data_IF_449811231031
#
_entry.id   IF_449811231031
#
_cell.length_a   1.000
_cell.length_b   1.000
_cell.length_c   1.000
_cell.angle_alpha   90.00
_cell.angle_beta   90.00
_cell.angle_gamma   90.00
#
_symmetry.space_group_name_H-M   'P 1'
#
loop_
_entity.id
_entity.type
_entity.pdbx_description
1 polymer ?
#
# COMPACT_ATOMS: atom_id res chain seq x y z
N UNK A 1 19.15 9.64 11.81
CA UNK A 1 18.97 8.56 10.48
C UNK A 1 17.41 8.53 10.54
N UNK A 2 16.71 8.85 9.35
CA UNK A 2 15.47 8.95 8.66
C UNK A 2 14.67 7.14 9.13
N UNK A 3 13.77 6.71 9.83
CA UNK A 3 13.45 5.20 10.49
C UNK A 3 12.31 5.24 8.55
N UNK A 4 12.11 5.85 8.10
CA UNK A 4 11.25 5.75 6.89
C UNK A 4 11.64 6.81 5.74
N UNK A 5 11.50 5.68 4.97
CA UNK A 5 11.56 6.79 3.31
C UNK A 5 10.14 6.90 2.84
N UNK A 6 9.69 7.81 2.43
CA UNK A 6 8.64 8.08 1.69
C UNK A 6 8.64 7.56 0.13
N UNK A 7 7.78 6.63 -0.66
CA UNK A 7 7.82 6.42 -1.69
C UNK A 7 6.28 6.53 -2.52
N UNK A 8 6.17 7.02 -4.17
CA UNK A 8 4.87 7.22 -4.53
C UNK A 8 4.47 5.83 -5.41
N UNK A 9 3.22 6.22 -5.64
CA UNK A 9 2.78 4.77 -5.90
C UNK A 9 3.37 4.17 -7.22
N UNK A 10 3.34 5.71 -7.92
CA UNK A 10 3.55 5.85 -9.66
C UNK A 10 5.26 4.72 -9.76
N UNK A 11 5.90 4.99 -8.88
CA UNK A 11 7.37 3.96 -8.56
C UNK A 11 7.10 2.97 -8.56
N UNK A 12 6.34 2.60 -7.75
CA UNK A 12 6.08 0.90 -7.34
C UNK A 12 5.44 0.68 -8.40
N UNK A 13 4.58 1.13 -8.97
CA UNK A 13 4.02 0.75 -10.40
C UNK A 13 4.52 0.35 -11.43
N UNK A 14 5.08 1.07 -11.75
CA UNK A 14 6.26 0.49 -13.05
C UNK A 14 7.52 -0.30 -12.58
N UNK A 15 7.78 -0.34 -11.38
CA UNK A 15 8.65 -1.39 -10.88
C UNK A 15 8.15 -2.78 -10.60
N UNK A 16 6.96 -2.60 -10.48
CA UNK A 16 6.06 -3.54 -9.92
C UNK A 16 5.69 -4.14 -11.84
N UNK A 17 5.60 -3.33 -12.76
CA UNK A 17 5.35 -4.01 -13.94
C UNK A 17 6.53 -3.96 -14.92
N UNK A 18 7.91 -3.78 -14.95
CA UNK A 18 9.07 -4.41 -15.28
C UNK A 18 9.12 -5.17 -14.61
N UNK A 19 8.76 -5.90 -13.26
CA UNK A 19 9.27 -7.16 -12.91
C UNK A 19 8.24 -8.39 -13.39
N UNK A 20 6.78 -7.86 -14.06
CA UNK A 20 5.85 -8.76 -14.46
C UNK A 20 5.99 -8.88 -15.88
N UNK A 21 6.39 -7.83 -16.67
CA UNK A 21 6.60 -8.00 -18.37
C UNK A 21 8.40 -8.87 -18.44
N UNK A 22 8.08 -9.70 -18.76
CA UNK A 22 8.97 -10.31 -19.25
C UNK A 22 9.11 -9.24 -20.79
N UNK A 23 10.68 -8.90 -21.32
CA UNK A 23 10.91 -8.14 -22.61
C UNK A 23 10.13 -9.03 -23.76
N UNK A 24 9.87 -9.64 -23.91
CA UNK A 24 9.46 -10.90 -24.79
C UNK A 24 7.70 -10.88 -24.81
N UNK A 25 7.13 -10.40 -23.59
CA UNK A 25 5.86 -10.25 -23.58
C UNK A 25 5.61 -8.62 -23.54
N UNK A 26 5.72 -7.66 -23.82
CA UNK A 26 5.60 -6.99 -23.50
C UNK A 26 4.02 -6.29 -24.62
N UNK A 27 2.82 -5.40 -24.03
CA UNK A 27 1.94 -5.46 -24.54
C UNK A 27 1.90 -5.02 -26.38
N UNK A 28 1.07 -4.66 -27.51
CA UNK A 28 1.43 -3.66 -28.46
C UNK A 28 1.21 -2.62 -28.20
N UNK A 29 2.09 -1.94 -29.03
CA UNK A 29 1.86 -0.46 -28.41
C UNK A 29 0.91 -0.13 -29.55
N UNK A 30 -0.30 0.97 -29.12
CA UNK A 30 -0.69 2.08 -30.66
C UNK A 30 -0.75 3.47 -30.44
N UNK A 31 -0.70 3.99 -31.15
CA UNK A 31 -0.70 5.34 -31.23
C UNK A 31 -1.68 6.19 -31.38
N UNK A 32 -2.06 6.83 -30.26
CA UNK A 32 -3.28 7.98 -30.54
C UNK A 32 -3.11 9.13 -32.34
N UNK A 33 -4.38 9.20 -32.79
CA UNK A 33 -4.10 9.67 -34.04
C UNK A 33 -4.75 10.94 -34.24
N UNK A 34 -5.29 11.48 -35.17
CA UNK A 34 -5.70 13.39 -34.99
C UNK A 34 -6.81 13.26 -34.19
N UNK A 35 -7.72 12.36 -34.36
CA UNK A 35 -8.77 12.56 -33.13
C UNK A 35 -8.76 11.98 -31.87
N UNK A 36 -8.02 12.94 -30.95
CA UNK A 36 -8.00 12.56 -29.94
C UNK A 36 -8.77 12.37 -28.61
N UNK A 37 -8.61 12.38 -27.36
CA UNK A 37 -9.67 12.42 -26.65
C UNK A 37 -8.68 13.42 -25.38
N UNK A 38 -9.02 14.33 -26.37
CA UNK A 38 -8.42 15.46 -25.39
C UNK A 38 -9.45 16.47 -23.97
N UNK A 39 -10.85 16.07 -23.95
CA UNK A 39 -11.61 15.73 -22.95
C UNK A 39 -11.99 14.67 -21.96
N UNK A 40 -12.40 14.72 -20.89
CA UNK A 40 -13.44 13.52 -19.99
C UNK A 40 -14.37 13.13 -21.03
N UNK A 41 -15.28 13.90 -21.43
CA UNK A 41 -16.33 13.57 -22.84
C UNK A 41 -16.69 12.95 -23.58
N UNK A 42 -15.18 13.08 -24.51
CA UNK A 42 -14.46 12.51 -25.24
C UNK A 42 -15.05 10.89 -25.20
N UNK A 43 -15.13 10.38 -26.81
CA UNK A 43 -15.48 8.95 -26.63
C UNK A 43 -14.97 8.19 -27.58
N UNK A 44 -14.77 8.90 -28.87
CA UNK A 44 -13.94 8.57 -29.97
C UNK A 44 -12.10 9.14 -29.79
N UNK A 45 -11.57 8.17 -30.71
CA UNK A 45 -10.45 8.57 -30.97
C UNK A 45 -10.08 7.79 -32.68
N UNK A 46 -8.77 8.32 -33.11
CA UNK A 46 -8.40 7.85 -34.15
C UNK A 46 -6.83 7.25 -33.53
N UNK A 47 -6.16 5.90 -34.83
CA UNK A 47 -5.35 5.33 -34.34
C UNK A 47 -4.30 6.02 -35.88
N UNK A 48 -3.04 6.47 -35.19
CA UNK A 48 -1.58 6.49 -36.12
C UNK A 48 -1.04 5.84 -36.50
N UNK A 49 -1.06 4.46 -35.11
CA UNK A 49 -0.25 2.93 -35.38
C UNK A 49 -1.19 2.23 -35.08
N UNK A 50 -1.26 1.23 -35.46
CA UNK A 50 -1.93 -0.21 -34.82
C UNK A 50 -3.55 -0.21 -35.18
N UNK A 51 -3.90 -1.00 -34.70
CA UNK A 51 -5.51 -1.51 -34.53
C UNK A 51 -5.83 -2.28 -33.29
N UNK A 52 -6.65 -1.90 -33.50
CA UNK A 52 -8.28 -2.24 -32.57
C UNK A 52 -9.21 -3.26 -33.02
N UNK A 53 -9.98 -4.24 -32.31
CA UNK A 53 -11.25 -4.80 -32.98
C UNK A 53 -12.26 -4.27 -31.45
N UNK A 54 -13.13 -4.87 -31.72
CA UNK A 54 -14.75 -4.33 -31.16
C UNK A 54 -14.09 -5.61 -29.66
N UNK A 55 -14.57 -5.08 -28.43
CA UNK A 55 -14.25 -5.69 -27.43
C UNK A 55 -12.37 -5.57 -26.66
N UNK A 56 -11.71 -5.14 -27.57
CA UNK A 56 -10.67 -5.06 -27.17
C UNK A 56 -10.60 -3.47 -26.15
N UNK A 57 -9.11 -3.75 -25.30
CA UNK A 57 -9.37 -3.25 -24.05
C UNK A 57 -7.88 -2.53 -24.26
N UNK A 58 -7.99 -1.26 -24.24
CA UNK A 58 -6.49 -0.05 -24.34
C UNK A 58 -6.72 0.46 -23.51
N UNK A 59 -5.13 0.23 -22.79
CA UNK A 59 -4.87 1.26 -21.76
C UNK A 59 -3.64 2.56 -22.18
N UNK A 60 -4.41 3.56 -21.39
CA UNK A 60 -3.49 5.02 -21.87
C UNK A 60 -2.47 5.13 -20.50
N UNK A 61 -1.32 6.36 -20.56
CA UNK A 61 -0.28 6.35 -19.73
C UNK A 61 -0.76 6.61 -18.28
N UNK A 62 -1.55 7.21 -18.14
CA UNK A 62 -1.98 7.70 -16.80
C UNK A 62 -3.04 6.07 -16.27
N UNK A 63 -3.17 5.23 -16.94
CA UNK A 63 -3.47 4.50 -15.99
C UNK A 63 -5.30 4.40 -16.48
N UNK A 64 -5.49 4.76 -17.64
CA UNK A 64 -7.15 4.86 -18.04
C UNK A 64 -7.06 3.34 -19.08
N UNK A 65 -7.99 2.61 -18.37
CA UNK A 65 -8.39 1.55 -19.12
C UNK A 65 -9.86 1.82 -19.87
N UNK A 66 -9.91 1.82 -21.53
CA UNK A 66 -10.61 2.09 -21.50
C UNK A 66 -11.01 0.78 -22.93
N UNK A 67 -12.63 0.20 -22.73
CA UNK A 67 -13.14 -0.55 -23.91
C UNK A 67 -13.59 -0.04 -25.04
N UNK A 68 -12.84 -0.34 -26.80
CA UNK A 68 -13.74 -0.33 -27.65
C UNK A 68 -14.64 -1.15 -27.84
N UNK A 69 -15.96 -0.35 -28.00
CA UNK A 69 -17.30 -0.80 -28.36
C UNK A 69 -18.11 -0.38 -29.78
N UNK A 70 -17.03 0.72 -30.36
CA UNK A 70 -17.00 0.24 -31.96
C UNK A 70 -16.24 0.84 -32.72
N UNK A 71 -16.30 0.40 -33.92
CA UNK A 71 -15.13 0.80 -35.08
C UNK A 71 -16.11 1.31 -36.45
N UNK A 72 -15.71 2.23 -36.86
CA UNK A 72 -16.28 2.77 -37.71
C UNK A 72 -15.40 2.07 -39.33
N UNK A 73 -16.24 1.94 -40.51
CA UNK A 73 -15.78 1.35 -41.55
C UNK A 73 -14.74 2.08 -42.48
N UNK A 74 -14.55 2.93 -42.38
CA UNK A 74 -13.80 3.88 -42.83
C UNK A 74 -11.84 3.36 -43.20
N UNK A 75 -11.44 4.16 -43.88
CA UNK A 75 -10.05 3.76 -44.39
C UNK A 75 -9.13 4.08 -43.44
N UNK A 76 -9.51 4.98 -42.50
CA UNK A 76 -8.93 5.38 -41.21
C UNK A 76 -10.11 5.30 -40.15
N UNK A 77 -10.18 4.03 -39.50
CA UNK A 77 -11.05 3.83 -38.54
C UNK A 77 -11.56 4.82 -37.12
N UNK A 78 -12.13 5.15 -36.98
CA UNK A 78 -12.65 5.87 -35.96
C UNK A 78 -13.09 4.99 -34.81
N UNK A 79 -12.43 4.96 -33.69
CA UNK A 79 -12.77 3.85 -32.74
C UNK A 79 -13.51 4.53 -31.54
N UNK A 80 -15.01 4.01 -31.21
CA UNK A 80 -15.10 4.19 -30.25
C UNK A 80 -15.27 3.50 -28.89
N UNK A 81 -15.12 4.09 -27.74
CA UNK A 81 -14.80 3.73 -26.75
C UNK A 81 -15.95 4.00 -25.19
N UNK A 82 -15.66 3.12 -24.40
CA UNK A 82 -15.83 3.53 -22.92
C UNK A 82 -15.49 3.71 -21.72
N UNK A 83 -14.59 5.25 -21.50
CA UNK A 83 -13.61 4.86 -20.98
C UNK A 83 -13.86 5.03 -19.24
N UNK A 84 -13.37 4.82 -18.36
CA UNK A 84 -12.80 4.56 -17.17
C UNK A 84 -13.45 3.34 -16.91
N UNK A 85 -12.84 2.44 -17.91
CA UNK A 85 -13.65 0.79 -17.66
C UNK A 85 -12.87 0.26 -16.70
N UNK A 86 -13.35 -0.27 -15.78
CA UNK A 86 -12.62 -1.31 -14.33
C UNK A 86 -13.05 -0.21 -13.61
N UNK A 87 -13.30 0.83 -13.43
CA UNK A 87 -12.82 2.21 -12.22
C UNK A 87 -12.13 2.79 -12.27
N UNK A 88 -11.57 2.66 -14.05
CA UNK A 88 -10.37 3.52 -14.04
C UNK A 88 -10.72 5.09 -14.15
N UNK A 89 -9.76 6.02 -13.93
CA UNK A 89 -10.08 7.81 -13.47
C UNK A 89 -9.82 7.93 -15.12
N UNK A 90 -10.70 8.76 -15.67
CA UNK A 90 -10.17 9.42 -17.39
C UNK A 90 -9.33 9.88 -17.18
N UNK A 91 -8.22 10.36 -18.31
CA UNK A 91 -7.30 11.13 -18.09
C UNK A 91 -7.04 11.71 -20.04
N UNK A 92 -6.69 12.62 -20.19
CA UNK A 92 -7.09 13.41 -21.52
C UNK A 92 -5.58 12.83 -21.98
N UNK A 93 -5.75 12.20 -23.47
CA UNK A 93 -5.14 11.50 -24.42
C UNK A 93 -4.60 12.34 -25.72
N UNK A 94 -3.62 13.19 -25.21
CA UNK A 94 -3.32 13.71 -27.18
C UNK A 94 -2.97 12.99 -27.65
N UNK A 95 -3.25 13.72 -28.78
CA UNK A 95 -2.14 13.09 -30.08
C UNK A 95 -0.78 12.16 -30.25
N UNK A 96 -0.28 11.45 -30.64
CA UNK A 96 0.78 10.62 -30.46
C UNK A 96 0.71 10.09 -29.16
N UNK A 97 0.03 9.97 -28.28
CA UNK A 97 0.54 9.32 -26.96
C UNK A 97 -0.14 7.53 -27.29
N UNK A 98 0.72 7.19 -26.84
CA UNK A 98 0.72 5.89 -26.44
C UNK A 98 -0.12 4.91 -26.00
N UNK A 99 -0.62 3.98 -26.69
CA UNK A 99 -1.85 3.20 -25.73
C UNK A 99 -1.12 1.84 -25.65
N UNK A 100 -1.27 1.11 -24.91
CA UNK A 100 -1.25 -0.74 -24.74
C UNK A 100 -2.70 -1.28 -24.84
N UNK A 101 -2.32 -2.43 -25.97
CA UNK A 101 -3.68 -2.77 -26.17
C UNK A 101 -3.81 -4.03 -25.45
N UNK A 102 -4.21 -4.87 -24.92
CA UNK A 102 -4.97 -6.16 -24.32
C UNK A 102 -3.74 -6.09 -22.82
N UNK A 103 -3.37 -5.17 -22.39
CA UNK A 103 -2.26 -5.27 -21.47
C UNK A 103 -2.55 -6.75 -20.31
N UNK A 104 -2.02 -7.71 -20.11
CA UNK A 104 -2.33 -8.55 -19.32
C UNK A 104 -2.05 -8.51 -17.47
N UNK A 105 -1.52 -7.09 -17.60
CA UNK A 105 -1.14 -6.78 -16.26
C UNK A 105 -1.88 -5.10 -16.38
N UNK A 106 -2.66 -4.25 -15.91
CA UNK A 106 -3.30 -2.97 -15.96
C UNK A 106 -2.63 -2.65 -14.66
N UNK A 107 -1.99 -0.99 -15.06
CA UNK A 107 -1.51 0.15 -14.24
C UNK A 107 -2.91 -0.22 -12.71
N UNK A 108 -3.54 0.11 -13.15
CA UNK A 108 -4.82 -0.30 -12.10
C UNK A 108 -5.47 -1.32 -11.73
N UNK A 109 -4.74 -2.26 -11.77
CA UNK A 109 -4.65 -3.69 -11.09
C UNK A 109 -3.43 -3.99 -10.33
N UNK A 110 -2.23 -3.61 -10.71
CA UNK A 110 -0.99 -3.41 -10.05
C UNK A 110 -1.11 -2.37 -9.02
N UNK A 111 -1.64 -1.52 -8.87
CA UNK A 111 -2.07 -0.69 -7.82
C UNK A 111 -2.50 -0.98 -6.76
N UNK A 112 -4.10 -1.92 -7.14
CA UNK A 112 -4.87 -2.79 -6.14
C UNK A 112 -3.48 -3.44 -5.68
N UNK A 113 -2.75 -4.53 -6.14
CA UNK A 113 -1.92 -4.96 -5.01
C UNK A 113 -1.02 -4.28 -4.38
N UNK A 114 -0.65 -3.54 -4.73
CA UNK A 114 0.43 -2.75 -4.06
C UNK A 114 -0.05 -2.26 -3.07
N UNK A 115 -1.26 -1.89 -2.99
CA UNK A 115 -2.31 -0.79 -2.12
C UNK A 115 -2.55 -1.67 -0.62
N UNK A 116 -2.87 -3.40 -1.54
CA UNK A 116 -3.15 -4.70 -0.87
C UNK A 116 -1.99 -5.38 0.45
N UNK A 117 -0.92 -5.38 -0.56
CA UNK A 117 0.28 -5.23 0.47
C UNK A 117 0.87 -4.48 1.45
N UNK A 118 0.83 -3.27 1.14
CA UNK A 118 0.86 -2.42 1.94
C UNK A 118 -0.33 -2.63 3.23
N UNK A 119 -1.81 -2.23 2.99
CA UNK A 119 -2.79 -2.70 3.62
C UNK A 119 -3.03 -3.79 4.77
N UNK A 120 -2.38 -4.59 4.27
CA UNK A 120 -2.29 -6.42 4.94
C UNK A 120 -1.17 -6.86 5.26
N UNK A 121 -0.17 -7.33 4.37
CA UNK A 121 0.89 -8.14 4.73
C UNK A 121 1.97 -6.98 5.79
N UNK A 122 2.51 -5.64 5.43
CA UNK A 122 3.10 -4.85 5.95
C UNK A 122 2.30 -4.36 7.02
N UNK A 123 1.27 -3.79 7.11
CA UNK A 123 0.42 -3.71 8.49
C UNK A 123 0.69 -5.18 9.65
N UNK A 124 0.86 -6.15 8.81
CA UNK A 124 0.84 -7.28 10.06
C UNK A 124 1.72 -7.76 10.48
N UNK A 125 2.87 -7.56 8.93
CA UNK A 125 4.10 -8.40 9.48
C UNK A 125 5.41 -7.00 9.98
N UNK A 126 4.54 -5.98 9.32
CA UNK A 126 5.90 -4.97 9.45
C UNK A 126 5.66 -3.61 10.40
N UNK A 127 4.87 -3.58 11.03
CA UNK A 127 3.20 -2.29 11.22
C UNK A 127 3.66 -1.19 11.56
N UNK A 128 3.43 -0.02 11.09
CA UNK A 128 3.79 1.04 11.14
C UNK A 128 3.49 1.38 12.62
N UNK A 129 4.67 2.35 13.19
CA UNK A 129 4.21 3.28 14.21
C UNK A 129 5.06 4.75 14.32
N UNK A 130 4.61 5.59 14.85
CA UNK A 130 5.11 6.78 15.41
C UNK A 130 5.28 7.01 16.78
N UNK A 131 6.67 8.01 17.20
CA UNK A 131 6.94 8.65 18.45
C UNK A 131 6.01 10.07 18.06
N UNK A 132 5.54 10.15 18.34
CA UNK A 132 4.47 11.89 18.87
C UNK A 132 4.97 12.18 20.81
N UNK A 133 4.59 13.69 20.26
CA UNK A 133 4.33 14.16 21.74
C UNK A 133 3.25 14.31 22.20
N UNK A 134 2.69 13.97 23.37
CA UNK A 134 1.11 14.15 23.47
C UNK A 134 1.19 14.97 24.97
N UNK A 135 0.49 15.58 25.00
CA UNK A 135 -0.34 16.41 26.63
C UNK A 135 -1.42 15.96 27.02
N UNK A 136 -1.54 15.86 28.45
CA UNK A 136 -2.80 15.39 28.94
C UNK A 136 -3.76 16.75 28.89
N UNK A 137 -5.03 16.59 28.46
CA UNK A 137 -6.19 17.56 28.15
C UNK A 137 -6.18 17.98 29.56
N UNK A 138 -6.40 19.83 29.26
CA UNK A 138 -6.46 20.50 30.80
C UNK A 138 -7.91 20.26 31.46
N UNK A 139 -7.79 19.95 32.97
CA UNK A 139 -8.72 19.50 33.71
C UNK A 139 -9.15 17.96 33.88
N UNK A 140 -8.32 16.74 32.40
CA UNK A 140 -8.62 15.81 32.57
C UNK A 140 -7.55 14.86 32.91
N UNK A 141 -7.67 13.32 33.46
CA UNK A 141 -6.89 12.70 33.36
C UNK A 141 -6.10 11.51 32.32
N UNK A 142 -6.54 12.17 31.30
CA UNK A 142 -6.49 11.57 29.83
C UNK A 142 -5.40 11.91 28.75
N UNK A 143 -5.07 11.16 27.70
CA UNK A 143 -4.31 12.17 26.87
C UNK A 143 -5.37 11.53 25.14
N UNK A 144 -5.49 12.56 24.75
CA UNK A 144 -6.99 11.90 23.35
C UNK A 144 -5.73 11.87 22.48
N UNK A 145 -5.84 10.06 21.80
CA UNK A 145 -4.95 9.74 20.48
C UNK A 145 -5.81 10.20 19.46
N UNK A 146 -5.26 9.85 18.22
CA UNK A 146 -5.71 9.95 16.66
C UNK A 146 -6.26 8.63 16.60
N UNK A 147 -7.82 9.38 15.98
CA UNK A 147 -9.05 8.13 16.05
C UNK A 147 -8.22 6.78 14.81
N UNK A 148 -7.36 7.24 14.38
CA UNK A 148 -6.75 5.58 13.76
C UNK A 148 -5.99 5.09 14.36
N UNK A 149 -5.36 5.81 15.41
CA UNK A 149 -4.33 4.61 16.32
C UNK A 149 -5.35 3.08 16.81
N UNK A 150 -3.98 2.06 16.80
CA UNK A 150 -4.33 0.73 16.75
C UNK A 150 -4.15 0.38 17.88
N UNK A 151 -2.78 0.59 18.50
CA UNK A 151 -2.39 0.28 19.80
C UNK A 151 -1.47 1.54 20.52
N UNK A 152 -1.11 1.36 21.47
CA UNK A 152 -0.03 2.42 22.22
C UNK A 152 0.75 1.14 22.91
N UNK A 153 2.40 1.51 22.32
CA UNK A 153 3.26 0.92 22.24
C UNK A 153 4.71 0.75 24.00
N UNK A 154 4.50 2.38 24.04
CA UNK A 154 5.00 2.60 25.16
C UNK A 154 5.06 4.15 25.05
N UNK A 155 5.11 4.23 26.64
CA UNK A 155 5.00 5.98 27.13
C UNK A 155 6.40 6.03 27.75
N UNK A 156 6.38 7.60 27.37
CA UNK A 156 8.07 8.10 28.14
C UNK A 156 7.65 9.44 28.43
N UNK A 157 8.72 10.01 29.31
CA UNK A 157 8.34 11.38 29.89
C UNK A 157 9.92 11.59 29.95
N UNK A 158 10.09 12.98 29.78
CA UNK A 158 11.90 13.33 30.11
C UNK A 158 11.44 14.02 31.47
N UNK A 159 12.01 13.07 32.25
CA UNK A 159 12.67 13.95 33.80
C UNK A 159 13.37 14.97 33.70
N UNK A 160 13.51 15.88 33.86
CA UNK A 160 14.04 17.21 33.89
C UNK A 160 15.05 17.43 34.96
N UNK A 161 14.71 16.71 36.28
CA UNK A 161 15.51 16.47 36.92
C UNK A 161 16.54 15.50 36.91
N UNK A 162 16.20 14.36 36.79
CA UNK A 162 17.01 13.22 36.32
C UNK A 162 17.59 13.16 35.28
N UNK A 163 17.49 14.26 34.21
CA UNK A 163 18.18 14.80 32.78
C UNK A 163 18.53 13.17 31.99
N UNK A 164 17.56 12.32 32.12
CA UNK A 164 16.97 11.17 31.17
C UNK A 164 15.62 11.01 31.00
N UNK A 165 15.23 10.27 29.70
CA UNK A 165 14.12 9.39 29.34
C UNK A 165 13.87 8.55 30.36
N UNK A 166 12.67 8.16 30.96
CA UNK A 166 11.77 7.52 31.97
C UNK A 166 10.69 6.03 31.37
N UNK A 167 10.37 5.35 31.29
CA UNK A 167 9.32 4.55 30.71
C UNK A 167 8.10 5.26 31.80
N UNK A 168 6.94 5.28 32.11
CA UNK A 168 5.93 5.57 32.29
C UNK A 168 5.23 4.13 32.48
N UNK A 169 5.16 3.88 33.91
CA UNK A 169 4.03 2.34 33.69
C UNK A 169 3.14 2.62 34.42
N UNK A 170 1.99 2.18 34.33
CA UNK A 170 0.70 2.07 35.46
C UNK A 170 -0.49 2.72 34.01
N UNK A 171 0.00 3.09 32.46
CA UNK A 171 -1.08 3.77 31.80
C UNK A 171 -1.89 2.41 30.85
N UNK A 172 -3.64 2.89 30.43
CA UNK A 172 -4.08 2.11 29.94
C UNK A 172 -4.39 2.92 28.51
N UNK A 173 -4.79 2.08 27.24
CA UNK A 173 -5.35 2.56 26.08
C UNK A 173 -6.79 2.02 26.18
N UNK A 174 -7.54 3.39 25.88
CA UNK A 174 -8.86 2.70 26.04
C UNK A 174 -9.67 3.35 24.85
N UNK A 175 -10.50 2.51 24.36
CA UNK A 175 -12.04 3.07 23.78
C UNK A 175 -13.04 4.07 24.39
N UNK A 176 -13.86 5.70 24.16
CA UNK A 176 -14.40 6.16 24.93
C UNK A 176 -15.28 6.38 23.94
N UNK A 177 -16.59 7.16 24.60
CA UNK A 177 -17.59 7.30 22.96
C UNK A 177 -17.10 8.65 23.04
N UNK A 178 -17.42 8.70 21.28
CA UNK A 178 -17.03 10.16 21.24
C UNK A 178 -17.65 11.33 21.17
N UNK A 179 -19.20 11.03 21.99
CA UNK A 179 -19.38 11.98 22.33
C UNK A 179 -18.91 12.78 23.59
N UNK A 180 -17.56 12.45 24.19
CA UNK A 180 -16.60 12.42 25.45
C UNK A 180 -15.75 12.86 24.75
N UNK A 181 -14.77 12.18 23.36
CA UNK A 181 -13.52 12.66 23.10
C UNK A 181 -13.97 12.17 21.97
N UNK A 182 -13.94 13.41 20.44
CA UNK A 182 -13.75 13.49 19.78
C UNK A 182 -13.16 12.21 18.94
N UNK A 183 -11.82 12.04 19.23
CA UNK A 183 -10.94 10.60 18.48
C UNK A 183 -11.99 9.25 19.14
N UNK A 184 -12.48 9.12 20.02
CA UNK A 184 -12.77 8.06 20.72
C UNK A 184 -12.01 7.35 21.46
N UNK A 185 -10.95 7.50 21.60
CA UNK A 185 -9.36 7.14 22.05
C UNK A 185 -8.65 7.43 22.89
N UNK A 186 -8.16 6.76 24.01
CA UNK A 186 -7.35 8.06 24.86
C UNK A 186 -6.78 6.47 25.98
N UNK A 187 -5.70 7.61 26.29
CA UNK A 187 -4.38 7.11 26.78
C UNK A 187 -4.74 7.49 27.95
N UNK A 188 -5.09 6.64 29.32
CA UNK A 188 -5.24 7.11 30.82
C UNK A 188 -3.46 6.86 30.90
N UNK A 189 -2.91 7.88 31.88
CA UNK A 189 -1.68 7.97 32.83
C UNK A 189 -1.46 8.51 34.19
N UNK A 190 -0.80 8.22 34.82
CA UNK A 190 -0.63 7.88 36.11
C UNK A 190 -0.60 9.48 36.53
N UNK A 191 -1.86 9.57 38.13
CA UNK A 191 -1.32 11.07 38.47
C UNK A 191 -0.65 11.61 38.65
N UNK A 192 1.00 10.83 38.56
CA UNK A 192 1.87 11.45 38.99
C UNK A 192 1.81 12.48 37.68
N UNK A 193 1.82 11.91 36.48
CA UNK A 193 2.13 13.01 35.24
C UNK A 193 1.06 13.80 35.02
N UNK A 194 1.88 15.77 35.39
CA UNK A 194 0.81 16.55 35.49
C UNK A 194 0.56 17.23 33.69
N UNK A 195 0.01 18.30 34.20
CA UNK A 195 -0.36 18.65 32.35
C UNK A 195 0.88 19.71 31.68
N UNK A 196 1.65 19.57 32.56
CA UNK A 196 3.11 20.17 32.01
C UNK A 196 3.97 19.56 31.87
N UNK A 197 3.94 17.90 31.62
CA UNK A 197 4.83 17.22 31.45
C UNK A 197 4.55 16.83 29.88
N UNK A 198 5.14 16.83 29.40
CA UNK A 198 5.79 16.18 28.11
C UNK A 198 5.68 14.77 27.91
N UNK A 199 4.47 13.81 27.51
CA UNK A 199 4.59 12.57 27.28
C UNK A 199 5.39 12.03 25.69
N UNK A 200 6.17 11.70 25.61
CA UNK A 200 6.61 10.96 24.20
C UNK A 200 6.18 9.48 24.00
N UNK A 201 4.98 9.41 23.40
CA UNK A 201 4.00 8.35 23.09
C UNK A 201 4.32 7.74 21.90
N UNK A 202 4.81 5.64 21.76
CA UNK A 202 4.97 5.22 20.56
C UNK A 202 3.75 4.46 20.41
N UNK A 203 3.09 5.06 19.40
CA UNK A 203 1.87 4.35 18.76
C UNK A 203 1.99 3.69 17.32
N UNK A 204 0.94 2.63 17.37
CA UNK A 204 0.73 1.76 16.29
C UNK A 204 -0.27 2.61 15.73
N UNK A 205 -0.57 2.52 14.21
CA UNK A 205 -1.33 2.95 13.12
C UNK A 205 -1.19 2.49 11.88
N UNK A 206 -2.20 2.01 11.18
CA UNK A 206 -2.57 1.75 9.77
C UNK A 206 -1.35 2.51 8.75
N UNK A 207 -0.48 1.93 7.91
CA UNK A 207 -0.18 2.75 6.69
C UNK A 207 -1.14 3.48 6.17
N UNK A 208 -1.08 4.66 5.72
CA UNK A 208 -1.76 5.43 5.16
C UNK A 208 -1.04 6.25 3.97
N UNK A 209 -2.08 6.56 2.85
CA UNK A 209 -1.90 7.37 1.44
C UNK A 209 -1.92 8.12 1.38
N UNK A 210 -0.92 9.00 1.46
CA UNK A 210 -1.16 10.91 0.87
C UNK A 210 -1.58 10.98 -0.33
N UNK A 211 -2.80 12.03 -0.42
CA UNK A 211 -3.06 12.38 -1.86
C UNK A 211 -2.92 10.99 -2.60
N UNK A 212 -3.90 11.55 -4.30
CA UNK A 212 -4.14 10.64 -4.94
C UNK A 212 -3.72 10.29 -5.90
N UNK A 213 -4.14 9.49 -6.88
CA UNK A 213 -3.62 8.71 -7.83
C UNK A 213 -2.09 8.31 -7.52
N UNK A 214 -1.39 8.18 -8.61
CA UNK A 214 0.03 7.87 -9.05
C UNK A 214 0.91 8.91 -8.23
N UNK A 215 0.36 9.87 -7.89
CA UNK A 215 1.21 10.65 -7.21
C UNK A 215 0.94 10.75 -5.67
N UNK A 216 0.47 9.63 -5.10
CA UNK A 216 -0.02 9.22 -3.88
C UNK A 216 1.19 8.69 -3.42
N UNK A 217 1.35 9.07 -2.06
CA UNK A 217 2.85 8.43 -1.33
C UNK A 217 2.47 8.09 -0.36
N UNK A 218 3.29 7.01 0.55
CA UNK A 218 3.44 6.47 1.54
C UNK A 218 4.72 6.27 2.14
N UNK A 219 4.70 6.80 3.90
CA UNK A 219 5.93 6.35 4.37
C UNK A 219 6.43 4.86 4.54
N UNK A 220 7.27 4.32 4.13
CA UNK A 220 7.24 2.93 4.76
C UNK A 220 8.79 2.81 5.18
N UNK A 221 9.06 2.02 6.18
CA UNK A 221 10.32 1.58 7.42
C UNK A 221 11.46 1.75 6.20
N UNK A 222 12.87 1.58 6.28
CA UNK A 222 13.96 1.72 5.53
C UNK A 222 14.07 0.42 5.50
N UNK A 223 14.63 -0.20 4.25
CA UNK A 223 14.89 -1.53 3.92
C UNK A 223 13.66 -2.16 3.90
N UNK A 224 12.77 -2.46 4.16
CA UNK A 224 11.34 -2.13 3.37
C UNK A 224 10.46 -1.81 1.81
N UNK A 225 10.95 -0.75 1.39
CA UNK A 225 10.84 -0.19 0.06
C UNK A 225 10.14 -1.23 -0.93
N UNK A 226 10.67 -1.68 -1.07
CA UNK A 226 11.15 -3.36 -2.29
C UNK A 226 9.29 -4.13 -1.68
N UNK A 227 8.83 -4.12 -0.47
CA UNK A 227 8.27 -5.65 -0.13
C UNK A 227 6.87 -5.12 -1.10
N UNK A 228 6.19 -4.10 -1.09
CA UNK A 228 4.78 -3.58 -1.76
C UNK A 228 5.19 -3.61 -3.38
N UNK A 229 6.25 -3.77 -4.18
CA UNK A 229 6.52 -4.62 -4.98
C UNK A 229 6.17 -5.96 -5.67
N UNK A 230 7.78 -6.74 -4.59
CA UNK A 230 7.28 -8.12 -4.88
C UNK A 230 6.62 -8.51 -4.46
N UNK A 231 5.49 -7.63 -3.45
CA UNK A 231 4.02 -8.12 -3.07
C UNK A 231 3.38 -8.68 -3.86
N UNK A 232 3.42 -7.48 -4.63
CA UNK A 232 2.51 -7.22 -5.77
C UNK A 232 2.83 -8.06 -7.02
N UNK A 233 4.03 -8.12 -7.28
CA UNK A 233 4.52 -9.21 -8.11
C UNK A 233 4.10 -10.38 -8.42
N UNK A 234 4.71 -10.91 -7.20
CA UNK A 234 4.37 -12.70 -6.49
C UNK A 234 2.58 -12.63 -6.58
N UNK A 235 1.41 -11.58 -6.23
CA UNK A 235 0.49 -11.72 -5.97
C UNK A 235 -0.25 -11.69 -7.47
N UNK A 236 0.24 -10.93 -8.41
CA UNK A 236 -0.27 -10.80 -10.19
C UNK A 236 0.10 -11.95 -10.94
N UNK A 237 1.33 -13.10 -9.92
CA UNK A 237 1.84 -14.24 -10.92
C UNK A 237 0.95 -15.61 -10.46
N UNK A 238 0.26 -15.39 -9.01
CA UNK A 238 -0.33 -16.75 -8.02
C UNK A 238 -2.00 -16.11 -7.97
N UNK A 239 -2.40 -15.06 -8.59
CA UNK A 239 -3.72 -14.68 -8.57
C UNK A 239 -4.41 -14.16 -6.41
N UNK A 240 -3.33 -14.84 -6.04
CA UNK A 240 -3.68 -14.65 -4.44
C UNK A 240 -2.66 -14.96 -3.43
N UNK A 241 -2.71 -14.75 -2.17
CA UNK A 241 -1.59 -14.54 -1.36
C UNK A 241 -1.43 -16.04 -0.98
N UNK A 242 -0.09 -16.11 -1.27
CA UNK A 242 0.72 -17.66 -0.36
C UNK A 242 0.99 -17.44 1.15
N UNK A 243 0.86 -18.19 1.80
CA UNK A 243 1.34 -18.41 2.91
C UNK A 243 2.34 -18.69 3.13
N UNK A 244 3.00 -18.80 4.65
CA UNK A 244 4.48 -18.95 5.02
C UNK A 244 4.34 -20.85 4.76
N UNK A 245 3.16 -21.40 5.37
CA UNK A 245 3.12 -22.43 5.57
C UNK A 245 2.47 -23.52 4.22
N UNK A 246 2.08 -22.70 3.09
CA UNK A 246 1.69 -23.12 2.58
C UNK A 246 2.84 -23.29 1.40
N UNK A 247 4.14 -21.96 1.18
CA UNK A 247 4.97 -22.67 0.73
C UNK A 247 6.07 -23.62 0.79
N UNK A 248 6.41 -24.20 2.08
CA UNK A 248 7.18 -25.57 2.69
C UNK A 248 6.40 -26.74 1.83
N UNK A 249 4.85 -26.38 1.71
CA UNK A 249 4.28 -27.71 0.94
C UNK A 249 4.09 -27.38 -0.50
N UNK A 250 4.89 -26.35 -0.98
CA UNK A 250 4.99 -26.61 -2.30
C UNK A 250 5.76 -27.26 -3.24
N UNK A 251 6.58 -27.96 -2.54
CA UNK A 251 7.32 -29.04 -2.63
C UNK A 251 6.43 -30.33 -3.29
N UNK A 252 5.55 -30.39 -2.34
CA UNK A 252 4.96 -31.96 -2.26
C UNK A 252 4.11 -31.33 -3.61
N UNK A 253 3.55 -30.26 -4.01
CA UNK A 253 2.00 -29.82 -4.98
C UNK A 253 3.18 -30.13 -6.72
N UNK A 254 4.37 -29.83 -6.25
CA UNK A 254 5.01 -30.20 -7.49
C UNK A 254 5.19 -31.48 -8.06
N UNK A 255 5.06 -32.63 -7.23
CA UNK A 255 5.03 -33.77 -7.86
C UNK A 255 3.79 -33.85 -8.82
N UNK A 256 2.35 -33.69 -8.35
CA UNK A 256 0.73 -33.57 -8.38
C UNK A 256 0.81 -32.73 -9.83
N UNK A 257 1.12 -31.52 -9.52
CA UNK A 257 0.76 -30.10 -10.09
C UNK A 257 1.48 -29.94 -11.74
N UNK A 258 2.53 -30.45 -11.98
CA UNK A 258 4.12 -30.26 -12.90
C UNK A 258 3.52 -30.77 -14.16
N UNK A 259 1.96 -31.35 -14.25
CA UNK A 259 1.71 -32.50 -15.36
C UNK A 259 0.26 -31.51 -15.79
N UNK A 260 -0.44 -30.74 -15.13
CA UNK A 260 -1.84 -30.18 -15.70
C UNK A 260 -1.81 -28.41 -16.27
N UNK A 261 -0.78 -27.77 -15.43
CA UNK A 261 -1.15 -26.27 -15.79
C UNK A 261 -0.31 -25.20 -16.43
N UNK A 262 0.90 -25.86 -16.85
CA UNK A 262 1.70 -24.84 -17.46
C UNK A 262 2.59 -23.41 -16.83
N UNK A 263 2.16 -23.32 -15.13
CA UNK A 263 2.59 -22.37 -14.42
C UNK A 263 3.31 -22.76 -13.59
N UNK A 264 4.75 -22.29 -13.81
CA UNK A 264 6.11 -22.81 -12.73
C UNK A 264 6.06 -22.10 -11.31
N UNK A 265 5.56 -23.43 -11.03
CA UNK A 265 4.99 -23.41 -9.57
C UNK A 265 6.23 -23.05 -8.74
N UNK A 266 7.37 -23.11 -9.36
CA UNK A 266 9.13 -22.99 -8.42
C UNK A 266 9.13 -21.19 -8.82
N UNK A 267 9.03 -21.09 -9.68
CA UNK A 267 9.04 -19.54 -9.67
C UNK A 267 8.05 -18.58 -8.68
N UNK A 268 6.42 -19.13 -8.86
CA UNK A 268 5.65 -18.65 -8.21
C UNK A 268 6.55 -18.65 -6.44
N UNK A 269 6.68 -19.75 -6.49
CA UNK A 269 7.39 -20.05 -4.46
C UNK A 269 8.40 -19.53 -4.39
N UNK A 270 9.42 -18.90 -5.37
CA UNK A 270 11.30 -17.87 -5.06
C UNK A 270 10.02 -17.12 -5.37
N UNK A 271 9.43 -16.16 -5.85
CA UNK A 271 8.66 -15.08 -5.33
C UNK A 271 8.36 -14.85 -4.06
N UNK A 272 7.49 -15.59 -3.48
CA UNK A 272 6.68 -15.60 -2.55
C UNK A 272 7.78 -15.44 -1.33
N UNK A 273 9.10 -16.41 -1.63
CA UNK A 273 10.07 -16.68 -0.89
C UNK A 273 11.01 -15.66 -0.50
N UNK A 274 11.17 -14.71 -1.33
CA UNK A 274 11.99 -13.40 -1.43
C UNK A 274 10.79 -12.60 -0.89
N UNK A 275 9.50 -12.55 -0.78
CA UNK A 275 8.70 -10.99 -0.29
C UNK A 275 8.98 -12.00 1.46
N UNK A 276 9.06 -12.63 2.04
CA UNK A 276 8.89 -13.55 3.23
C UNK A 276 10.38 -12.68 3.91
N UNK A 277 11.69 -13.18 2.84
CA UNK A 277 12.91 -13.22 3.65
C UNK A 277 13.30 -11.68 3.89
N UNK A 278 12.41 -10.75 2.59
CA UNK A 278 12.52 -9.19 3.09
C UNK A 278 12.11 -8.55 4.10
N UNK A 279 10.69 -9.67 4.30
CA UNK A 279 10.08 -9.20 5.64
C UNK A 279 10.76 -9.35 6.57
N UNK A 280 11.39 -10.50 6.67
CA UNK A 280 12.31 -11.02 7.96
C UNK A 280 13.82 -9.94 8.01
N UNK A 281 14.09 -9.68 7.02
CA UNK A 281 15.66 -8.69 6.93
C UNK A 281 15.01 -7.18 7.30
N UNK A 282 13.89 -7.01 6.92
CA UNK A 282 13.35 -5.81 7.95
C UNK A 282 12.79 -5.49 8.79
N UNK A 283 12.11 -6.76 9.65
CA UNK A 283 11.92 -6.78 11.17
C UNK A 283 13.42 -6.77 11.61
N UNK A 284 14.35 -7.34 11.46
CA UNK A 284 15.64 -7.07 12.35
C UNK A 284 15.94 -5.80 12.61
N UNK A 285 15.67 -5.16 11.56
CA UNK A 285 16.05 -3.13 11.79
C UNK A 285 15.51 -2.78 12.20
N UNK A 286 13.74 -2.94 11.81
CA UNK A 286 12.90 -2.17 12.45
C UNK A 286 12.31 -3.55 13.44
N UNK A 287 12.36 -3.13 14.81
CA UNK A 287 12.05 -3.97 16.20
C UNK A 287 10.91 -2.83 17.21
N UNK A 288 10.10 -3.67 16.39
CA UNK A 288 8.78 -2.88 17.38
C UNK A 288 9.04 -2.34 18.66
N UNK A 289 8.94 -1.38 19.40
CA UNK A 289 9.32 -1.05 20.65
C UNK A 289 8.49 -2.18 21.80
N UNK A 290 8.74 -2.52 22.43
CA UNK A 290 8.38 -3.69 23.84
C UNK A 290 7.17 -2.76 24.44
N UNK A 291 5.88 -3.90 24.22
CA UNK A 291 4.55 -3.07 24.89
C UNK A 291 4.92 -3.55 26.15
N UNK A 292 4.82 -2.58 26.92
CA UNK A 292 4.93 -3.27 28.96
C UNK A 292 3.75 -2.66 28.73
N UNK A 293 2.43 -3.33 29.03
CA UNK A 293 1.29 -3.20 29.62
C UNK A 293 1.05 -3.45 31.08
N UNK A 294 0.91 -2.22 31.56
CA UNK A 294 0.66 -2.46 33.34
C UNK A 294 1.11 -3.45 34.25
N UNK A 295 2.66 -3.75 35.11
CA UNK A 295 2.76 -4.38 36.33
C UNK A 295 1.60 -2.78 37.68
N UNK A 296 0.85 -3.93 37.95
CA UNK A 296 -0.19 -3.28 39.04
C UNK A 296 1.42 -3.04 39.87
N UNK A 297 1.98 -1.57 40.28
CA UNK A 297 2.73 -0.92 41.14
C UNK A 297 2.00 -1.75 42.92
N UNK A 298 3.17 -2.25 43.29
CA UNK A 298 3.08 -2.67 44.66
C UNK A 298 2.16 -1.98 45.40
N UNK A 299 1.08 -2.10 46.51
CA UNK A 299 0.49 -1.00 47.05
C UNK A 299 1.86 -0.59 48.46
N UNK A 300 2.37 0.95 47.88
CA UNK A 300 3.29 1.26 48.79
C UNK A 300 2.28 2.13 49.90
N UNK A 301 2.47 1.34 51.12
CA UNK A 301 1.92 1.63 52.12
C UNK A 301 2.59 3.15 52.93
#
# INVERSE_FOLDING_TARGET
>A
MPTTTTVSLGDLVEETLDSLYRSAERPTQLVVGSDALDNDSDTQFTLSLGSVNITDRVEGPAGELMLVTAKSADATPVYTVSRAYQNTTKADQATGTVFLKNPPFTRSQVTRWIQRGVSSLMNAELPHWETAEYTRHADFQYIELPADTLQVLRVRYFGLLEGRFSDVGGWEFQEVPTSLVTSGLVLRVSAVITVDDDLIVDVQRPYAWTGSGEAATVPLPVAAQDIPVLFASAYGQSRREISRGELDKIEEWNQDQAIRAGVNLRMIRDMWGEVYRRVDEAKKIHRLPKTRPFNKMPKVW
#
